data_IF_351645258425
#
_entry.id   IF_351645258425
#
_cell.length_a   1.000
_cell.length_b   1.000
_cell.length_c   1.000
_cell.angle_alpha   90.00
_cell.angle_beta   90.00
_cell.angle_gamma   90.00
#
_symmetry.space_group_name_H-M   'P 1'
#
loop_
_entity.id
_entity.type
_entity.pdbx_description
1 polymer ?
#
# COMPACT_ATOMS: atom_id res chain seq x y z
N UNK A 1 -1.67 22.01 -2.89
CA UNK A 1 -1.17 20.72 -1.10
C UNK A 1 -0.61 19.88 -2.18
N UNK A 2 -1.60 19.18 -3.41
CA UNK A 2 -0.98 17.99 -3.27
C UNK A 2 0.06 17.47 -4.15
N UNK A 3 1.20 18.39 -4.32
CA UNK A 3 2.47 18.26 -4.97
C UNK A 3 3.22 18.83 -3.72
N UNK A 4 2.86 19.05 -2.95
CA UNK A 4 3.69 19.44 -1.52
C UNK A 4 3.51 17.88 -1.11
N UNK A 5 2.62 17.24 -0.97
CA UNK A 5 2.34 15.93 -0.26
C UNK A 5 2.98 14.93 -0.78
N UNK A 6 2.62 14.73 -2.62
CA UNK A 6 3.74 13.84 -3.58
C UNK A 6 5.42 14.04 -2.68
N UNK A 7 6.05 15.47 -2.92
CA UNK A 7 7.31 15.72 -2.50
C UNK A 7 8.00 15.44 -1.27
N UNK A 8 6.90 15.20 -0.05
CA UNK A 8 7.10 14.87 1.29
C UNK A 8 7.42 13.08 1.04
N UNK A 9 6.31 12.42 0.37
CA UNK A 9 6.92 11.06 0.01
C UNK A 9 8.15 10.84 -0.31
N UNK A 10 8.66 11.50 -1.33
CA UNK A 10 10.19 11.65 -1.96
C UNK A 10 11.03 11.27 -0.36
N UNK A 11 11.10 12.69 -0.05
CA UNK A 11 11.66 12.84 1.55
C UNK A 11 11.57 11.16 2.72
N UNK A 12 10.30 10.56 2.57
CA UNK A 12 9.96 9.55 3.42
C UNK A 12 10.77 8.57 2.80
N UNK A 13 10.61 8.27 1.35
CA UNK A 13 11.11 7.28 0.79
C UNK A 13 13.05 7.26 0.55
N UNK A 14 13.12 8.38 0.62
CA UNK A 14 14.72 8.12 0.58
C UNK A 14 15.19 7.98 2.19
N UNK A 15 14.67 8.65 3.32
CA UNK A 15 15.02 8.26 4.18
C UNK A 15 14.34 6.58 4.80
N UNK A 16 13.73 6.10 3.93
CA UNK A 16 13.33 4.90 4.36
C UNK A 16 14.47 3.54 3.52
N UNK A 17 14.55 4.02 1.91
CA UNK A 17 16.11 3.63 1.47
C UNK A 17 17.31 3.73 2.60
N UNK A 18 17.66 4.73 3.57
CA UNK A 18 18.82 5.04 3.74
C UNK A 18 18.86 3.50 4.96
N UNK A 19 17.74 3.55 5.53
CA UNK A 19 17.29 2.68 6.73
C UNK A 19 17.62 1.44 6.62
N UNK A 20 17.11 0.89 4.81
CA UNK A 20 16.57 -0.26 4.72
C UNK A 20 17.95 -0.99 4.63
N UNK A 21 18.93 0.09 3.62
CA UNK A 21 19.93 0.21 2.88
C UNK A 21 21.22 -0.69 4.20
N UNK A 22 21.29 0.75 5.35
CA UNK A 22 22.26 0.37 6.70
C UNK A 22 22.19 -0.84 6.98
N UNK A 23 20.26 -1.56 6.72
CA UNK A 23 20.29 -3.01 7.61
C UNK A 23 20.43 -4.40 6.68
N UNK A 24 21.42 -4.12 5.62
CA UNK A 24 21.86 -4.63 4.38
C UNK A 24 20.74 -5.29 3.50
N UNK A 25 19.66 -4.20 3.29
CA UNK A 25 18.50 -4.74 2.40
C UNK A 25 18.56 -3.92 1.06
N UNK A 26 18.75 -4.52 -0.25
CA UNK A 26 19.48 -3.13 -1.20
C UNK A 26 17.79 -2.69 -1.66
N UNK A 27 18.07 -1.54 -1.45
CA UNK A 27 16.60 -0.64 -1.94
C UNK A 27 16.98 0.26 -3.18
N UNK A 28 15.90 0.53 -3.98
CA UNK A 28 15.48 1.26 -4.77
C UNK A 28 14.35 2.34 -4.72
N UNK A 29 14.38 3.32 -4.89
CA UNK A 29 13.57 4.93 -5.24
C UNK A 29 13.09 5.02 -6.45
N UNK A 30 12.02 4.90 -6.94
CA UNK A 30 11.66 5.19 -8.10
C UNK A 30 9.82 6.17 -7.73
N UNK A 31 9.99 7.73 -8.15
CA UNK A 31 9.49 8.25 -8.37
C UNK A 31 8.27 8.82 -9.55
N UNK A 32 7.11 8.79 -9.39
CA UNK A 32 6.34 9.56 -10.34
C UNK A 32 6.29 10.85 -10.64
N UNK A 33 6.91 11.38 -10.13
CA UNK A 33 7.45 13.07 -10.54
C UNK A 33 8.90 12.59 -10.78
N UNK A 34 9.03 13.23 -11.69
CA UNK A 34 10.49 13.00 -12.48
C UNK A 34 12.01 14.40 -11.98
N UNK A 35 12.39 13.64 -11.07
CA UNK A 35 13.82 14.30 -10.39
C UNK A 35 14.83 13.73 -10.17
N UNK A 36 15.90 12.93 -11.45
CA UNK A 36 16.67 12.21 -11.52
C UNK A 36 18.02 12.01 -10.85
N UNK A 37 17.87 13.55 -10.29
CA UNK A 37 19.28 13.79 -9.09
C UNK A 37 19.25 12.82 -7.96
N UNK A 38 17.88 12.38 -7.45
CA UNK A 38 17.23 12.16 -6.24
C UNK A 38 16.62 10.86 -6.60
N UNK A 39 16.29 10.36 -7.32
CA UNK A 39 15.21 9.19 -7.12
C UNK A 39 15.27 8.94 -8.89
N UNK A 40 15.33 7.41 -9.38
CA UNK A 40 14.92 6.91 -10.29
C UNK A 40 13.33 7.43 -11.26
N UNK A 41 13.45 7.75 -12.24
CA UNK A 41 12.06 7.75 -12.54
C UNK A 41 11.05 6.53 -12.35
N UNK A 42 9.81 6.72 -12.37
CA UNK A 42 9.01 5.13 -12.40
C UNK A 42 9.18 4.69 -13.78
N UNK A 43 9.81 3.32 -13.89
CA UNK A 43 9.84 2.82 -15.30
C UNK A 43 9.13 1.53 -14.90
N UNK A 44 7.75 0.78 -15.17
CA UNK A 44 7.26 -0.68 -14.85
C UNK A 44 8.14 -1.67 -14.85
N UNK A 45 8.67 -1.41 -16.21
CA UNK A 45 9.54 -2.63 -16.32
C UNK A 45 11.15 -2.39 -15.85
N UNK A 46 11.50 -1.15 -15.55
CA UNK A 46 12.46 -0.88 -14.07
C UNK A 46 12.26 -1.72 -13.19
N UNK A 47 10.90 -1.22 -12.61
CA UNK A 47 10.99 -1.72 -11.16
C UNK A 47 10.69 -3.72 -11.34
N UNK A 48 9.93 -3.89 -12.13
CA UNK A 48 9.33 -5.49 -12.41
C UNK A 48 11.19 -6.19 -12.35
N UNK A 49 12.30 -5.36 -12.75
CA UNK A 49 14.04 -5.38 -13.00
C UNK A 49 14.54 -5.80 -11.52
N UNK A 50 14.17 -4.41 -10.90
CA UNK A 50 14.38 -5.03 -9.24
C UNK A 50 13.81 -5.60 -9.06
N UNK A 51 12.68 -6.23 -8.61
CA UNK A 51 12.07 -6.83 -7.77
C UNK A 51 12.98 -8.28 -8.32
N UNK A 52 12.73 -8.68 -9.79
CA UNK A 52 13.01 -10.30 -9.69
C UNK A 52 14.61 -10.03 -9.41
N UNK A 53 15.44 -9.00 -9.01
CA UNK A 53 16.94 -9.25 -8.79
C UNK A 53 16.51 -9.12 -7.05
N UNK A 54 15.75 -9.38 -6.62
CA UNK A 54 15.23 -10.01 -4.72
C UNK A 54 15.39 -7.97 -4.17
N UNK A 55 15.41 -6.68 -4.94
CA UNK A 55 14.97 -5.78 -4.53
C UNK A 55 13.84 -5.01 -3.52
N UNK A 56 14.41 -4.33 -2.63
CA UNK A 56 13.05 -3.71 -2.35
C UNK A 56 12.77 -2.58 -3.52
N UNK A 57 11.55 -1.97 -3.61
CA UNK A 57 11.75 -0.64 -4.90
C UNK A 57 10.15 -0.08 -3.97
N UNK A 58 10.73 0.90 -3.35
CA UNK A 58 9.68 1.83 -2.70
C UNK A 58 9.47 3.23 -3.67
N UNK A 59 7.99 2.72 -4.45
CA UNK A 59 7.09 3.81 -4.88
C UNK A 59 6.77 5.56 -4.51
N UNK A 60 7.74 6.67 -4.74
CA UNK A 60 7.64 7.75 -4.32
C UNK A 60 6.50 8.65 -5.12
N UNK A 61 6.10 9.68 -4.97
CA UNK A 61 5.25 10.52 -4.95
C UNK A 61 3.50 10.40 -5.71
N UNK A 62 3.25 9.19 -5.45
CA UNK A 62 1.84 8.53 -5.50
C UNK A 62 1.74 8.34 -7.35
N UNK A 63 0.60 8.86 -8.00
CA UNK A 63 0.67 8.99 -9.48
C UNK A 63 1.24 9.47 -10.07
N UNK A 64 1.63 10.39 -9.34
CA UNK A 64 2.63 11.61 -9.78
C UNK A 64 1.38 12.87 -10.57
N UNK A 65 0.03 12.34 -10.23
CA UNK A 65 -1.00 13.40 -10.38
C UNK A 65 -2.21 13.59 -9.15
N UNK A 66 -2.35 14.99 -9.40
CA UNK A 66 -3.32 15.39 -8.34
C UNK A 66 -4.68 14.52 -7.83
N UNK A 67 -5.11 15.05 -7.10
CA UNK A 67 -6.54 14.54 -6.89
C UNK A 67 -6.54 12.92 -6.88
N UNK A 68 -5.69 12.14 -7.01
CA UNK A 68 -5.62 10.53 -6.68
C UNK A 68 -4.77 10.59 -5.25
N UNK A 69 -5.23 9.31 -4.41
CA UNK A 69 -5.08 9.09 -2.98
C UNK A 69 -3.63 8.56 -3.35
N UNK A 70 -2.94 7.95 -1.78
CA UNK A 70 -2.28 6.89 -1.65
C UNK A 70 -2.66 5.38 -1.84
N UNK A 71 -3.77 5.07 -1.56
CA UNK A 71 -4.05 3.85 -1.98
C UNK A 71 -4.51 3.52 -3.16
N UNK A 72 -4.95 4.78 -4.59
CA UNK A 72 -5.17 4.76 -5.40
C UNK A 72 -3.71 4.19 -6.24
N UNK A 73 -2.71 5.07 -5.51
CA UNK A 73 -1.46 4.28 -5.83
C UNK A 73 -0.84 3.41 -5.60
N UNK A 74 -1.18 3.10 -4.45
CA UNK A 74 -0.72 1.68 -4.44
C UNK A 74 -1.26 0.51 -4.97
N UNK A 75 -2.75 0.81 -5.46
CA UNK A 75 -3.68 0.17 -6.12
C UNK A 75 -2.63 -0.09 -7.91
N UNK A 76 -2.49 0.93 -8.01
CA UNK A 76 -2.13 0.93 -9.69
C UNK A 76 -0.82 0.66 -10.10
N UNK A 77 0.47 0.67 -8.57
CA UNK A 77 1.47 0.00 -9.07
C UNK A 77 1.25 -1.41 -8.32
N UNK A 78 1.02 -1.81 -7.23
CA UNK A 78 0.17 -3.22 -7.75
C UNK A 78 -0.16 -4.05 -8.70
N UNK A 79 -1.10 -3.64 -9.31
CA UNK A 79 -1.35 -4.19 -10.67
C UNK A 79 -0.11 -3.81 -11.71
N UNK A 80 0.15 -2.67 -11.90
CA UNK A 80 1.48 -2.57 -12.94
C UNK A 80 2.62 -3.34 -12.69
N UNK A 81 3.32 -4.08 -11.40
CA UNK A 81 4.33 -5.33 -11.09
C UNK A 81 3.65 -6.10 -10.74
N UNK A 82 2.37 -6.94 -11.12
CA UNK A 82 1.41 -7.87 -11.33
C UNK A 82 1.92 -8.37 -9.59
N UNK A 83 1.89 -7.51 -8.72
CA UNK A 83 1.90 -7.90 -7.08
C UNK A 83 0.95 -9.25 -6.75
N UNK A 84 1.29 -10.38 -6.27
CA UNK A 84 0.06 -11.17 -5.38
C UNK A 84 -0.44 -10.82 -4.18
N UNK A 85 -0.67 -9.14 -4.40
CA UNK A 85 -1.61 -8.77 -2.64
C UNK A 85 -1.13 -7.82 -2.57
N UNK A 86 -2.04 -6.35 -1.83
CA UNK A 86 -1.42 -5.65 -1.82
C UNK A 86 -1.60 -5.42 0.45
N UNK A 87 -0.93 -4.65 0.59
CA UNK A 87 -1.00 -4.78 2.39
C UNK A 87 -1.52 -3.74 2.54
N UNK A 88 -2.23 -3.63 3.18
CA UNK A 88 -2.32 -1.99 3.63
C UNK A 88 -2.23 -2.18 5.18
N UNK A 89 -1.30 -1.29 5.88
CA UNK A 89 -1.19 -0.92 7.30
C UNK A 89 -1.92 0.21 7.54
N UNK A 90 -2.37 -0.16 8.83
CA UNK A 90 -3.36 0.77 9.55
C UNK A 90 -2.78 0.84 10.94
N UNK A 91 -4.16 1.89 11.43
CA UNK A 91 -3.96 1.93 12.95
C UNK A 91 -4.98 0.92 13.71
N UNK A 92 -5.56 0.49 12.87
CA UNK A 92 -7.30 -0.69 13.40
C UNK A 92 -6.51 -1.79 13.11
N UNK A 93 -6.91 -2.72 13.42
CA UNK A 93 -6.54 -4.48 13.50
C UNK A 93 -7.04 -4.95 12.36
N UNK A 94 -7.87 -4.21 11.26
CA UNK A 94 -8.47 -4.94 10.13
C UNK A 94 -9.82 -3.78 9.91
N UNK A 95 -10.61 -4.53 9.19
CA UNK A 95 -11.95 -3.71 8.85
C UNK A 95 -13.22 -4.43 9.79
N UNK A 96 -13.93 -3.08 10.07
CA UNK A 96 -14.93 -3.15 10.98
C UNK A 96 -16.40 -3.16 10.49
N UNK A 97 -17.27 -3.64 11.26
CA UNK A 97 -18.68 -3.24 11.14
C UNK A 97 -19.22 -1.68 10.86
N UNK A 98 -18.32 -1.29 11.40
CA UNK A 98 -18.51 0.38 12.05
C UNK A 98 -16.93 0.60 12.54
N UNK A 99 -17.42 2.23 12.88
CA UNK A 99 -16.29 2.59 13.48
C UNK A 99 -16.03 2.51 15.13
N UNK A 100 -14.67 1.44 15.55
CA UNK A 100 -14.88 0.52 16.40
C UNK A 100 -14.46 1.44 17.58
N UNK A 101 -13.38 3.39 17.43
CA UNK A 101 -13.38 3.89 18.67
C UNK A 101 -14.72 4.77 18.68
N UNK A 102 -16.41 4.79 17.80
CA UNK A 102 -17.12 5.26 18.29
C UNK A 102 -18.60 3.95 18.97
N UNK A 103 -18.11 3.02 18.15
CA UNK A 103 -18.78 2.32 18.59
C UNK A 103 -17.97 0.63 18.77
N UNK A 104 -18.68 0.24 20.14
CA UNK A 104 -17.82 -0.79 21.19
C UNK A 104 -18.30 -1.10 20.51
N UNK A 105 -19.72 -2.29 19.94
CA UNK A 105 -20.15 -3.18 19.41
C UNK A 105 -19.91 -3.68 18.11
N UNK A 106 -18.57 -2.68 17.27
CA UNK A 106 -18.32 -2.73 15.91
C UNK A 106 -17.89 -4.51 15.77
N UNK A 107 -17.94 -5.16 15.07
CA UNK A 107 -17.46 -6.68 14.71
C UNK A 107 -16.10 -6.86 13.16
N UNK A 108 -15.01 -6.85 13.83
CA UNK A 108 -14.21 -7.30 12.97
C UNK A 108 -14.06 -8.15 12.13
N UNK A 109 -14.10 -7.79 10.69
CA UNK A 109 -13.83 -8.60 9.57
C UNK A 109 -13.41 -9.72 9.13
N UNK A 110 -12.96 -11.00 9.24
CA UNK A 110 -11.24 -11.96 8.96
C UNK A 110 -11.76 -11.64 7.76
N UNK A 111 -12.91 -12.06 6.70
CA UNK A 111 -12.90 -11.95 5.31
C UNK A 111 -14.08 -10.92 4.37
N UNK A 112 -14.00 -10.35 3.67
CA UNK A 112 -14.78 -10.01 2.79
C UNK A 112 -14.55 -10.35 1.48
N UNK A 113 -15.73 -9.92 1.08
CA UNK A 113 -15.68 -9.68 -0.60
C UNK A 113 -15.85 -8.26 -1.15
N UNK A 114 -15.37 -7.86 -2.07
CA UNK A 114 -15.59 -6.46 -3.04
C UNK A 114 -16.39 -5.68 -2.60
N UNK A 115 -17.64 -6.98 -3.00
CA UNK A 115 -19.15 -6.54 -3.39
C UNK A 115 -19.67 -6.16 -1.45
N UNK A 116 -19.33 -6.75 -0.65
CA UNK A 116 -19.54 -6.70 0.63
C UNK A 116 -18.57 -5.23 0.77
N UNK A 117 -17.32 -4.73 0.78
CA UNK A 117 -16.95 -3.78 0.91
C UNK A 117 -17.69 -2.24 0.42
N UNK A 118 -18.20 -2.52 -0.91
CA UNK A 118 -18.70 -1.47 -1.73
C UNK A 118 -20.22 -1.90 -1.45
N UNK A 119 -21.32 -2.53 -1.15
CA UNK A 119 -22.49 -2.27 -0.88
C UNK A 119 -22.68 -1.66 0.51
N UNK A 120 -21.97 -1.89 1.63
CA UNK A 120 -21.84 -1.86 3.19
C UNK A 120 -20.90 -0.32 3.51
N UNK A 121 -20.76 0.00 2.32
CA UNK A 121 -19.54 1.37 2.07
C UNK A 121 -18.87 1.79 2.98
N UNK A 122 -17.63 0.11 3.45
CA UNK A 122 -17.07 0.44 4.52
C UNK A 122 -15.62 0.90 4.13
N UNK A 123 -15.15 1.18 5.41
CA UNK A 123 -14.21 2.62 4.94
C UNK A 123 -12.69 2.00 5.02
N UNK A 124 -12.62 0.97 4.33
CA UNK A 124 -11.40 0.72 3.65
C UNK A 124 -10.19 1.23 3.05
N UNK A 125 -10.65 1.82 1.62
CA UNK A 125 -9.59 2.19 0.78
C UNK A 125 -10.65 3.38 -0.07
N UNK A 126 -10.34 4.27 -0.55
CA UNK A 126 -11.24 5.24 -1.75
C UNK A 126 -11.45 4.13 -2.58
N UNK A 127 -12.97 4.90 -3.43
CA UNK A 127 -13.83 3.91 -4.30
C UNK A 127 -12.89 3.44 -5.41
N UNK A 128 -11.80 4.32 -6.14
CA UNK A 128 -11.01 3.75 -6.98
C UNK A 128 -10.00 3.02 -6.49
N UNK A 129 -9.75 2.85 -5.50
CA UNK A 129 -8.14 2.17 -5.42
C UNK A 129 -9.24 0.45 -4.92
N UNK A 130 -10.46 0.44 -4.52
CA UNK A 130 -11.21 -0.63 -4.52
C UNK A 130 -11.34 -1.26 -5.56
N UNK A 131 -12.04 -0.39 -6.91
CA UNK A 131 -12.52 -1.22 -8.19
C UNK A 131 -11.60 -1.69 -9.09
N UNK A 132 -10.35 -1.13 -8.77
CA UNK A 132 -8.62 -0.93 -9.31
C UNK A 132 -8.45 -2.48 -8.99
N UNK A 133 -8.56 -2.87 -7.62
CA UNK A 133 -8.14 -4.48 -7.09
C UNK A 133 -9.24 -4.98 -7.55
N UNK A 134 -10.20 -4.64 -7.40
CA UNK A 134 -11.34 -6.21 -7.95
C UNK A 134 -11.55 -6.34 -9.20
N UNK A 135 -10.80 -4.79 -10.29
CA UNK A 135 -11.21 -5.23 -11.52
C UNK A 135 -9.34 -6.70 -12.10
N UNK A 136 -8.91 -6.11 -11.15
CA UNK A 136 -7.46 -7.33 -11.34
C UNK A 136 -7.35 -8.49 -10.61
N UNK A 137 -8.16 -8.63 -9.97
CA UNK A 137 -8.45 -9.53 -8.79
C UNK A 137 -7.64 -9.64 -7.24
N UNK A 138 -6.94 -8.83 -7.22
CA UNK A 138 -5.74 -8.43 -6.47
C UNK A 138 -6.38 -8.45 -4.80
N UNK A 139 -5.87 -9.24 -4.07
CA UNK A 139 -6.26 -9.58 -2.87
C UNK A 139 -5.43 -8.15 -1.91
N UNK A 140 -6.59 -7.92 -1.15
CA UNK A 140 -5.93 -6.64 0.20
C UNK A 140 -5.84 -7.20 1.48
N UNK A 141 -4.86 -6.87 2.09
CA UNK A 141 -4.73 -7.52 3.74
C UNK A 141 -4.93 -6.34 4.59
N UNK A 142 -5.93 -5.94 5.27
CA UNK A 142 -6.03 -5.06 6.11
C UNK A 142 -5.52 -5.45 7.69
N UNK A 143 -4.68 -4.31 8.06
CA UNK A 143 -4.15 -4.73 9.48
C UNK A 143 -3.15 -3.69 10.36
N UNK A 144 -3.08 -3.74 11.45
CA UNK A 144 -2.44 -2.84 12.37
C UNK A 144 -0.93 -2.93 12.41
N UNK A 145 -0.30 -2.03 11.67
CA UNK A 145 1.40 -2.02 10.94
C UNK A 145 1.51 -1.22 12.45
N UNK A 146 1.07 -0.65 13.19
CA UNK A 146 1.31 0.10 14.53
C UNK A 146 1.87 -0.59 15.68
N UNK A 147 1.71 -2.02 16.00
CA UNK A 147 2.46 -2.77 16.55
C UNK A 147 3.38 -3.73 15.89
N UNK A 148 4.61 -3.62 17.05
CA UNK A 148 5.95 -3.73 16.97
C UNK A 148 5.73 -5.50 16.36
N UNK A 149 6.28 -5.88 14.83
CA UNK A 149 6.80 -6.85 14.40
C UNK A 149 5.39 -7.42 13.69
N UNK A 150 4.15 -6.62 13.40
CA UNK A 150 3.22 -7.19 12.79
C UNK A 150 3.35 -7.07 11.29
N UNK A 151 3.93 -6.04 10.89
CA UNK A 151 4.45 -5.86 9.55
C UNK A 151 5.51 -7.55 8.80
N UNK A 152 6.57 -7.82 10.24
CA UNK A 152 6.99 -8.68 9.55
C UNK A 152 6.36 -9.99 9.96
N UNK A 153 5.07 -10.10 10.87
CA UNK A 153 4.45 -11.40 10.87
C UNK A 153 3.68 -11.33 9.65
N UNK A 154 2.92 -10.67 8.92
CA UNK A 154 2.42 -10.30 8.05
C UNK A 154 2.72 -10.79 6.42
N UNK A 155 4.19 -10.72 6.48
CA UNK A 155 5.26 -10.93 5.65
C UNK A 155 5.67 -12.00 5.64
N UNK A 156 5.64 -12.82 6.57
CA UNK A 156 5.76 -14.73 6.70
C UNK A 156 3.90 -15.43 6.55
N UNK A 157 3.40 -14.71 6.17
CA UNK A 157 1.77 -15.57 5.56
C UNK A 157 1.25 -15.32 7.45
N UNK A 158 1.28 -14.77 8.47
CA UNK A 158 0.66 -14.86 9.39
C UNK A 158 -0.72 -14.57 8.93
N UNK A 159 -2.09 -15.48 9.43
CA UNK A 159 -3.45 -14.64 9.51
C UNK A 159 -3.58 -13.83 10.32
N UNK A 160 -3.59 -12.69 9.96
CA UNK A 160 -4.08 -11.23 11.23
C UNK A 160 -4.69 -10.60 10.04
N UNK A 161 -5.45 -9.75 10.47
CA UNK A 161 -6.41 -8.68 10.03
C UNK A 161 -7.87 -8.93 9.45
N UNK A 162 -8.27 -8.66 8.18
CA UNK A 162 -9.27 -8.72 7.12
C UNK A 162 -8.29 -9.19 5.88
N UNK A 163 -8.79 -10.14 5.25
CA UNK A 163 -8.49 -10.02 3.59
C UNK A 163 -9.86 -9.57 3.01
N UNK A 164 -9.65 -9.41 2.01
CA UNK A 164 -10.59 -8.73 0.87
C UNK A 164 -10.36 -9.68 -0.25
N UNK A 165 -10.91 -9.96 -1.28
CA UNK A 165 -11.09 -10.54 -2.38
C UNK A 165 -12.23 -11.29 -2.84
#
# INVERSE_FOLDING_TARGET
>A
ADYMGMLATVINAIALKDALDKNGTNTRVQSAITMTSVAEPYIRLRAIRHLEKGRVVIFAAGTGNPYFTTDTAASLRAAEIEAEIVLKSTRVDGVYSDDPEKNSSAELYEQLTYKEVLDNKLSVMDLTAITLCEENNMPIRVFDGTKDGNIFKVLQGEKMGTIIS
#
